data_IF_137852189909
#
_entry.id   IF_137852189909
#
_cell.length_a   1.000
_cell.length_b   1.000
_cell.length_c   1.000
_cell.angle_alpha   90.00
_cell.angle_beta   90.00
_cell.angle_gamma   90.00
#
_symmetry.space_group_name_H-M   'P 1'
#
loop_
_entity.id
_entity.type
_entity.pdbx_description
1 polymer ?
#
# COMPACT_ATOMS: atom_id res chain seq x y z
N UNK A 1 48.46 -4.51 14.63
CA UNK A 1 47.63 -3.49 13.01
C UNK A 1 46.53 -4.45 12.34
N UNK A 2 45.52 -3.79 12.78
CA UNK A 2 43.92 -4.50 12.22
C UNK A 2 43.76 -3.58 10.77
N UNK A 3 44.14 -4.52 10.24
CA UNK A 3 43.57 -3.56 8.68
C UNK A 3 42.06 -3.72 8.85
N UNK A 4 41.77 -2.19 9.00
CA UNK A 4 40.49 -2.09 8.71
C UNK A 4 40.01 -2.15 7.23
N UNK A 5 39.40 -2.48 6.23
CA UNK A 5 39.38 -3.18 5.03
C UNK A 5 38.25 -2.27 5.22
N UNK A 6 38.11 -1.15 3.99
CA UNK A 6 37.37 -0.04 3.72
C UNK A 6 36.10 -1.02 2.92
N UNK A 7 34.96 -0.55 3.46
CA UNK A 7 33.96 -0.98 2.52
C UNK A 7 33.99 -1.03 1.19
N UNK A 8 33.75 -2.53 0.89
CA UNK A 8 33.47 -2.48 -0.95
C UNK A 8 32.25 -1.94 -0.92
N UNK A 9 32.83 -0.84 -2.67
CA UNK A 9 31.72 -0.13 -3.02
C UNK A 9 30.50 -0.88 -3.77
N UNK A 10 29.74 -1.13 -3.34
CA UNK A 10 28.60 -1.69 -3.90
C UNK A 10 28.23 -1.09 -5.28
N UNK A 11 28.54 0.09 -5.78
CA UNK A 11 28.30 0.83 -7.18
C UNK A 11 29.61 -0.23 -8.02
N UNK A 12 30.77 -0.35 -7.82
CA UNK A 12 31.26 -0.89 -8.42
C UNK A 12 31.71 -2.17 -8.79
N UNK A 13 30.63 -2.76 -7.90
CA UNK A 13 30.19 -4.35 -8.11
C UNK A 13 29.24 -5.31 -8.39
N UNK A 14 28.63 -3.58 -9.35
CA UNK A 14 27.28 -4.02 -10.29
C UNK A 14 28.21 -3.96 -11.93
N UNK A 15 27.43 -5.26 -12.61
CA UNK A 15 28.08 -4.73 -14.44
C UNK A 15 28.42 -3.49 -14.82
N UNK A 16 29.09 -3.33 -15.58
CA UNK A 16 29.42 -2.27 -16.11
C UNK A 16 28.07 -1.38 -16.84
N UNK A 17 27.52 -2.18 -17.59
CA UNK A 17 26.36 -1.94 -18.29
C UNK A 17 25.09 -0.97 -16.99
N UNK A 18 25.36 -1.78 -15.87
CA UNK A 18 24.12 -0.99 -14.97
C UNK A 18 24.83 0.50 -14.59
N UNK A 19 26.07 -0.02 -13.77
CA UNK A 19 27.14 1.39 -13.67
C UNK A 19 26.71 2.38 -14.85
N UNK A 20 26.84 1.98 -16.16
CA UNK A 20 26.38 3.38 -16.94
C UNK A 20 25.48 3.65 -17.24
N UNK A 21 24.24 2.28 -17.09
CA UNK A 21 22.83 2.66 -16.82
C UNK A 21 22.37 3.59 -15.80
N UNK A 22 22.96 3.76 -14.82
CA UNK A 22 22.85 4.56 -13.51
C UNK A 22 23.40 5.90 -13.38
N UNK A 23 24.88 5.94 -14.04
CA UNK A 23 25.18 7.29 -14.47
C UNK A 23 24.58 8.30 -15.94
N UNK A 24 24.20 7.58 -16.79
CA UNK A 24 23.70 8.14 -17.72
C UNK A 24 22.01 8.80 -16.92
N UNK A 25 20.90 8.36 -16.82
CA UNK A 25 20.07 8.40 -15.95
C UNK A 25 19.80 9.56 -14.75
N UNK A 26 20.78 9.61 -14.25
CA UNK A 26 21.15 10.43 -13.13
C UNK A 26 21.53 11.88 -13.92
N UNK A 27 22.75 11.37 -14.90
CA UNK A 27 23.00 12.77 -16.25
C UNK A 27 21.31 13.55 -16.10
N UNK A 28 20.30 12.43 -17.00
CA UNK A 28 19.17 13.13 -17.50
C UNK A 28 18.42 13.82 -16.31
N UNK A 29 18.37 13.54 -15.14
CA UNK A 29 17.59 14.29 -14.03
C UNK A 29 16.78 13.21 -13.51
N UNK A 30 16.59 11.90 -13.79
CA UNK A 30 15.80 10.81 -13.15
C UNK A 30 15.75 10.75 -11.64
N UNK A 31 14.57 10.04 -11.04
CA UNK A 31 14.51 10.36 -10.22
C UNK A 31 15.63 8.87 -9.57
N UNK A 32 15.91 9.41 -8.53
CA UNK A 32 16.70 8.01 -7.55
C UNK A 32 15.97 6.91 -7.44
N UNK A 33 14.77 7.23 -6.90
CA UNK A 33 13.56 6.54 -6.10
C UNK A 33 13.31 5.49 -7.29
N UNK A 34 12.64 6.23 -8.86
CA UNK A 34 12.34 5.50 -9.52
C UNK A 34 13.54 4.50 -10.50
N UNK A 35 14.75 5.01 -10.69
CA UNK A 35 15.90 4.37 -10.62
C UNK A 35 16.07 3.15 -10.00
N UNK A 36 15.97 3.17 -8.38
CA UNK A 36 16.21 1.97 -7.40
C UNK A 36 14.93 0.66 -7.91
N UNK A 37 13.28 1.42 -7.93
CA UNK A 37 12.39 0.43 -8.47
C UNK A 37 12.61 0.28 -9.42
N UNK A 38 13.37 0.49 -11.33
CA UNK A 38 13.55 -0.19 -12.12
C UNK A 38 14.89 -0.73 -11.55
N UNK A 39 15.87 -0.91 -11.34
CA UNK A 39 16.74 -1.79 -10.99
C UNK A 39 16.33 -3.21 -10.13
N UNK A 40 15.49 -3.26 -9.25
CA UNK A 40 14.67 -3.93 -8.27
C UNK A 40 14.03 -4.58 -9.24
N UNK A 41 12.99 -3.94 -10.03
CA UNK A 41 12.23 -4.53 -10.84
C UNK A 41 12.51 -5.24 -12.09
N UNK A 42 14.12 -5.48 -12.41
CA UNK A 42 15.24 -6.45 -13.20
C UNK A 42 14.85 -7.86 -12.61
N UNK A 43 14.75 -7.99 -11.22
CA UNK A 43 15.04 -9.28 -10.61
C UNK A 43 16.59 -9.40 -10.22
N UNK A 44 17.38 -8.90 -10.73
CA UNK A 44 18.76 -9.02 -10.34
C UNK A 44 19.79 -8.41 -9.30
N UNK A 45 18.33 -7.61 -8.77
CA UNK A 45 18.90 -7.10 -7.47
C UNK A 45 18.09 -6.63 -6.40
N UNK A 46 18.10 -6.56 -5.42
CA UNK A 46 16.80 -5.99 -4.02
C UNK A 46 17.56 -4.49 -4.22
N UNK A 47 16.17 -4.34 -3.78
CA UNK A 47 16.25 -2.82 -3.52
C UNK A 47 17.05 -1.86 -2.66
N UNK A 48 17.26 -2.93 -1.58
CA UNK A 48 18.33 -2.04 -0.60
C UNK A 48 19.84 -2.15 -1.54
N UNK A 49 20.17 -3.44 -2.27
CA UNK A 49 21.40 -3.12 -3.28
C UNK A 49 21.34 -1.70 -3.99
N UNK A 50 19.92 -1.68 -4.97
CA UNK A 50 19.98 -0.43 -5.79
C UNK A 50 20.10 0.83 -4.76
N UNK A 51 19.10 1.30 -3.98
CA UNK A 51 19.68 2.06 -3.47
C UNK A 51 20.84 2.50 -2.71
N UNK A 52 21.85 1.34 -2.37
CA UNK A 52 23.05 1.76 -1.70
C UNK A 52 24.12 1.93 -3.05
N UNK A 53 23.55 1.45 -3.79
CA UNK A 53 24.66 1.63 -5.65
C UNK A 53 24.17 3.30 -6.00
N UNK A 54 23.05 3.25 -5.70
CA UNK A 54 22.71 4.96 -6.71
C UNK A 54 23.13 5.93 -5.67
N UNK A 55 22.75 5.76 -4.23
CA UNK A 55 23.18 6.62 -3.13
C UNK A 55 25.06 6.71 -3.06
N UNK A 56 25.85 5.75 -3.59
CA UNK A 56 27.04 5.88 -3.47
C UNK A 56 27.27 6.78 -4.65
N UNK A 57 26.61 6.47 -6.01
CA UNK A 57 26.34 7.70 -7.57
C UNK A 57 26.43 8.90 -7.47
N UNK A 58 25.76 9.01 -6.81
CA UNK A 58 25.11 10.29 -6.66
C UNK A 58 26.32 10.95 -5.50
N UNK A 59 26.67 10.16 -4.83
CA UNK A 59 28.03 10.86 -3.82
C UNK A 59 28.82 11.28 -4.27
N UNK A 60 29.81 10.23 -5.51
CA UNK A 60 30.61 10.04 -6.46
C UNK A 60 30.37 11.50 -7.67
N UNK A 61 29.20 11.68 -8.23
CA UNK A 61 28.74 13.08 -8.70
C UNK A 61 28.91 14.41 -7.86
N UNK A 62 28.22 14.79 -6.68
CA UNK A 62 28.79 15.72 -5.85
C UNK A 62 30.30 16.32 -4.94
N UNK A 63 30.72 16.98 -5.51
CA UNK A 63 31.96 17.20 -4.82
C UNK A 63 31.10 18.27 -3.82
N UNK A 64 30.95 17.53 -2.63
CA UNK A 64 30.65 18.42 -1.65
C UNK A 64 30.27 17.96 -0.03
N UNK A 65 31.30 17.69 1.16
CA UNK A 65 30.60 17.37 2.17
C UNK A 65 29.34 17.21 2.51
N UNK A 66 29.20 15.72 2.72
CA UNK A 66 28.39 15.05 3.47
C UNK A 66 28.70 13.41 3.74
N UNK A 67 30.00 12.99 3.95
CA UNK A 67 30.13 11.88 3.60
C UNK A 67 29.37 10.71 4.23
N UNK A 68 28.04 10.43 4.59
CA UNK A 68 27.40 9.81 5.01
C UNK A 68 26.34 9.60 5.27
N UNK A 69 25.62 10.76 4.81
CA UNK A 69 23.85 10.83 4.49
C UNK A 69 23.45 9.97 2.98
N UNK A 70 22.34 9.57 3.55
CA UNK A 70 21.90 8.31 2.42
C UNK A 70 20.98 9.18 1.05
N UNK A 71 20.80 9.70 0.45
CA UNK A 71 19.63 10.25 -0.76
C UNK A 71 18.50 9.85 -0.24
N UNK A 72 18.07 8.72 0.05
CA UNK A 72 17.31 8.16 0.81
C UNK A 72 17.08 8.24 1.97
N UNK A 73 15.91 9.37 2.48
CA UNK A 73 16.00 9.52 3.39
C UNK A 73 15.05 8.82 4.34
N UNK A 74 15.08 8.35 5.34
CA UNK A 74 13.84 7.50 6.14
C UNK A 74 12.42 8.13 5.71
N UNK A 75 12.20 9.19 5.24
CA UNK A 75 11.02 9.44 4.58
C UNK A 75 10.22 9.02 3.03
N UNK A 76 11.11 8.57 2.94
CA UNK A 76 11.47 8.17 1.37
C UNK A 76 11.17 6.09 1.21
N UNK A 77 11.05 6.16 2.32
CA UNK A 77 11.17 4.66 2.99
C UNK A 77 9.24 4.32 2.61
N UNK A 78 8.97 3.35 1.40
CA UNK A 78 7.42 3.47 1.08
C UNK A 78 7.20 1.57 1.24
N UNK A 79 5.89 1.52 2.04
CA UNK A 79 5.56 -0.02 1.56
C UNK A 79 5.60 -0.13 -0.18
N UNK A 80 5.89 -1.53 -0.48
CA UNK A 80 6.03 -2.00 -1.82
C UNK A 80 5.26 -3.24 -2.25
N UNK A 81 4.95 -3.35 -3.28
CA UNK A 81 4.55 -5.19 -3.45
C UNK A 81 5.90 -5.08 -5.06
N UNK A 82 6.72 -6.41 -4.28
CA UNK A 82 7.51 -6.77 -5.67
C UNK A 82 6.78 -7.32 -6.71
N UNK A 83 6.39 -6.31 -8.05
CA UNK A 83 6.10 -6.78 -8.96
C UNK A 83 6.94 -7.46 -10.49
N UNK A 84 8.02 -7.42 -9.52
CA UNK A 84 8.98 -7.73 -10.79
C UNK A 84 8.94 -9.45 -11.51
N UNK A 85 7.80 -10.19 -10.58
CA UNK A 85 7.37 -11.55 -11.25
C UNK A 85 5.93 -11.30 -11.26
N UNK A 86 5.24 -12.48 -12.00
CA UNK A 86 3.89 -12.34 -12.08
C UNK A 86 3.11 -13.07 -10.67
N UNK A 87 4.18 -13.85 -10.20
CA UNK A 87 3.67 -14.66 -8.99
C UNK A 87 4.52 -14.19 -7.91
N UNK A 88 4.11 -13.84 -6.97
CA UNK A 88 5.45 -13.83 -5.36
C UNK A 88 4.15 -15.12 -4.37
N UNK A 89 5.40 -15.48 -3.82
CA UNK A 89 5.07 -16.71 -2.75
C UNK A 89 5.30 -16.04 -1.63
N UNK A 90 4.18 -16.36 -0.72
CA UNK A 90 4.20 -15.19 0.58
C UNK A 90 3.01 -16.48 1.55
N UNK A 91 3.74 -17.04 2.93
CA UNK A 91 2.84 -17.86 3.82
C UNK A 91 2.52 -18.81 2.75
N UNK A 92 3.08 -19.79 2.15
CA UNK A 92 2.99 -21.30 1.52
C UNK A 92 1.69 -20.62 0.48
N UNK A 93 1.52 -19.40 0.31
CA UNK A 93 0.65 -19.28 -1.17
C UNK A 93 1.40 -18.69 -2.15
N UNK A 94 1.02 -18.98 -3.31
CA UNK A 94 1.62 -18.10 -4.69
C UNK A 94 0.02 -16.94 -4.84
N UNK A 95 0.41 -15.76 -4.70
CA UNK A 95 -0.10 -14.68 -5.11
C UNK A 95 0.23 -14.20 -6.47
N UNK A 96 -0.95 -14.08 -7.78
CA UNK A 96 -0.72 -13.47 -8.56
C UNK A 96 -1.05 -11.83 -8.92
N UNK A 97 0.06 -11.37 -9.67
CA UNK A 97 0.28 -10.05 -9.67
C UNK A 97 -0.70 -10.18 -11.32
N UNK A 98 -2.04 -9.56 -11.21
CA UNK A 98 -2.67 -9.67 -12.40
C UNK A 98 -3.29 -8.56 -13.35
N UNK A 99 -2.54 -7.28 -12.34
CA UNK A 99 -2.75 -5.68 -13.25
C UNK A 99 -1.80 -5.17 -12.19
N UNK A 100 -0.97 -4.09 -13.21
CA UNK A 100 -0.40 -3.01 -12.25
C UNK A 100 -0.43 -1.58 -13.32
N UNK A 101 -0.79 -0.38 -12.05
CA UNK A 101 -0.45 0.73 -12.99
C UNK A 101 0.75 1.32 -12.35
N UNK A 102 1.48 1.93 -12.64
CA UNK A 102 3.15 2.92 -12.40
C UNK A 102 2.10 3.62 -11.77
N UNK A 103 1.67 4.87 -12.28
CA UNK A 103 1.35 6.31 -11.46
C UNK A 103 0.25 6.99 -11.92
N UNK A 104 -1.01 6.70 -10.84
CA UNK A 104 -0.27 6.15 -9.20
C UNK A 104 -0.56 4.91 -9.56
N UNK A 105 0.28 4.30 -8.22
CA UNK A 105 0.48 2.78 -8.56
C UNK A 105 -0.61 2.14 -7.48
N UNK A 106 -0.91 1.39 -8.46
CA UNK A 106 -2.38 0.51 -8.46
C UNK A 106 -1.89 -0.93 -9.01
N UNK A 107 -2.47 -2.06 -7.84
CA UNK A 107 -2.00 -3.18 -8.38
C UNK A 107 -3.17 -3.91 -8.21
N UNK A 108 -3.63 -5.02 -8.46
CA UNK A 108 -4.48 -5.98 -8.59
C UNK A 108 -4.13 -7.32 -8.13
N UNK A 109 -4.14 -7.61 -7.01
CA UNK A 109 -3.49 -9.17 -6.95
C UNK A 109 -4.55 -10.62 -6.69
N UNK A 110 -4.28 -11.49 -7.43
CA UNK A 110 -4.77 -12.52 -7.25
C UNK A 110 -4.29 -13.52 -6.18
N UNK A 111 -5.97 -14.56 -5.68
CA UNK A 111 -5.21 -15.43 -4.64
C UNK A 111 -4.26 -14.99 -3.77
N UNK A 112 -4.68 -13.77 -3.11
CA UNK A 112 -4.20 -13.11 -1.52
C UNK A 112 -4.98 -14.06 -0.46
N UNK A 113 -6.09 -14.40 -0.70
CA UNK A 113 -6.89 -14.89 0.38
C UNK A 113 -7.51 -16.41 -0.30
N UNK A 114 -7.48 -17.58 0.54
CA UNK A 114 -8.31 -18.46 -0.03
C UNK A 114 -9.58 -18.15 0.63
N UNK A 115 -10.74 -18.83 -0.17
CA UNK A 115 -12.23 -18.91 0.07
C UNK A 115 -12.52 -19.39 1.28
N UNK A 116 -11.96 -19.94 2.34
CA UNK A 116 -12.41 -20.21 3.32
C UNK A 116 -11.70 -19.44 4.23
N UNK A 117 -10.59 -18.71 4.14
CA UNK A 117 -10.10 -17.82 4.74
C UNK A 117 -10.92 -16.54 4.82
N UNK A 118 -11.48 -16.14 3.59
CA UNK A 118 -12.51 -15.08 3.52
C UNK A 118 -14.29 -15.30 3.82
N UNK A 119 -14.54 -16.67 4.00
CA UNK A 119 -15.48 -16.84 4.93
C UNK A 119 -15.46 -16.92 5.90
N UNK A 120 -14.14 -17.37 6.97
CA UNK A 120 -13.66 -16.94 8.27
C UNK A 120 -14.13 -15.86 8.84
N UNK A 121 -13.63 -14.59 8.02
CA UNK A 121 -13.47 -13.24 8.67
C UNK A 121 -14.48 -13.23 8.53
N UNK A 122 -15.25 -13.23 7.46
CA UNK A 122 -16.82 -12.54 7.42
C UNK A 122 -17.71 -13.38 8.32
N UNK A 123 -17.51 -14.48 8.70
CA UNK A 123 -18.22 -15.15 9.95
C UNK A 123 -17.63 -14.73 10.93
N UNK A 124 -16.34 -14.41 11.29
CA UNK A 124 -15.71 -13.83 12.85
C UNK A 124 -16.51 -12.37 12.84
N UNK A 125 -16.86 -11.21 11.91
CA UNK A 125 -17.52 -10.17 12.04
C UNK A 125 -19.26 -10.65 12.51
N UNK A 126 -20.02 -11.66 11.97
CA UNK A 126 -21.13 -12.25 12.31
C UNK A 126 -21.97 -11.09 12.24
N UNK A 127 -22.79 -10.33 13.04
CA UNK A 127 -23.69 -8.98 13.05
C UNK A 127 -23.35 -8.29 13.88
N UNK A 128 -22.00 -8.15 13.92
CA UNK A 128 -21.69 -6.60 14.45
C UNK A 128 -21.25 -5.46 13.76
N UNK A 129 -21.65 -5.82 12.24
CA UNK A 129 -22.10 -4.28 11.12
C UNK A 129 -22.82 -3.17 11.78
N UNK A 130 -22.35 -2.12 12.15
CA UNK A 130 -23.27 -0.63 12.03
C UNK A 130 -23.20 0.09 10.96
N UNK A 131 -23.85 0.53 10.95
CA UNK A 131 -24.13 2.04 10.06
C UNK A 131 -22.31 2.47 9.84
N UNK A 132 -21.89 2.72 8.47
CA UNK A 132 -20.68 2.92 8.59
C UNK A 132 -20.67 4.72 8.75
N UNK A 133 -19.20 5.12 9.30
CA UNK A 133 -19.37 6.94 9.53
C UNK A 133 -18.33 7.36 8.72
N UNK A 134 -17.71 8.33 8.44
CA UNK A 134 -16.65 8.90 8.18
C UNK A 134 -16.32 10.05 9.39
N UNK A 135 -14.98 10.21 8.92
CA UNK A 135 -14.21 11.50 10.47
C UNK A 135 -14.33 12.85 9.94
N UNK A 136 -15.17 13.32 11.02
CA UNK A 136 -15.93 14.57 11.22
C UNK A 136 -14.80 15.56 10.72
N UNK A 137 -14.79 16.37 10.08
CA UNK A 137 -13.22 17.46 9.55
C UNK A 137 -13.09 18.50 10.95
N UNK A 138 -13.84 19.08 11.72
CA UNK A 138 -13.68 19.41 12.57
C UNK A 138 -13.25 19.27 13.99
N UNK A 139 -13.45 18.08 14.32
CA UNK A 139 -13.46 17.37 15.56
C UNK A 139 -12.92 16.16 15.42
N UNK A 140 -12.76 15.76 14.06
CA UNK A 140 -12.81 13.97 14.25
C UNK A 140 -13.57 12.72 14.65
N UNK A 141 -14.47 13.32 15.01
CA UNK A 141 -15.45 12.48 15.56
C UNK A 141 -16.51 11.50 14.41
N UNK A 142 -16.69 10.57 14.46
CA UNK A 142 -17.25 9.48 13.62
C UNK A 142 -18.77 10.07 13.36
N UNK A 143 -18.75 10.30 12.44
CA UNK A 143 -20.12 11.27 11.97
C UNK A 143 -20.91 10.29 10.51
N UNK A 144 -22.10 9.72 10.99
CA UNK A 144 -22.94 9.15 9.32
C UNK A 144 -22.76 10.31 8.56
N UNK A 145 -22.53 9.63 7.05
CA UNK A 145 -22.42 10.75 5.93
C UNK A 145 -23.33 9.64 5.23
N UNK A 146 -24.11 10.46 3.84
CA UNK A 146 -24.75 10.47 3.31
C UNK A 146 -23.91 9.96 1.53
N UNK A 147 -22.59 10.19 1.56
CA UNK A 147 -22.12 9.54 1.01
C UNK A 147 -21.15 7.91 1.28
N UNK A 148 -21.11 7.78 2.17
CA UNK A 148 -21.00 6.57 2.84
C UNK A 148 -22.31 5.43 2.95
N UNK A 149 -23.04 4.90 2.15
CA UNK A 149 -23.95 3.97 2.36
C UNK A 149 -24.29 2.41 3.01
N UNK A 150 -22.68 2.20 3.03
CA UNK A 150 -22.52 0.58 4.03
C UNK A 150 -21.91 0.78 5.19
N UNK A 151 -22.31 -0.56 5.79
CA UNK A 151 -22.22 -0.93 7.23
C UNK A 151 -20.85 -1.13 7.14
N UNK A 152 -19.84 -1.01 8.86
CA UNK A 152 -18.81 -1.64 8.73
C UNK A 152 -18.57 -2.33 10.33
N UNK A 153 -17.92 -2.91 10.65
CA UNK A 153 -17.72 -3.73 11.58
C UNK A 153 -15.59 -3.99 11.04
N UNK A 154 -14.99 -3.86 12.88
CA UNK A 154 -14.06 -3.85 12.85
C UNK A 154 -13.39 -5.02 13.32
N UNK A 155 -12.14 -5.56 13.44
CA UNK A 155 -11.77 -6.35 13.89
C UNK A 155 -10.09 -6.34 14.09
N UNK A 156 -9.94 -5.93 15.47
CA UNK A 156 -9.12 -5.17 16.26
C UNK A 156 -7.59 -6.54 16.05
N UNK A 157 -6.40 -5.95 16.52
CA UNK A 157 -5.28 -6.70 16.37
C UNK A 157 -5.63 -7.64 17.36
N UNK A 158 -5.05 -8.46 17.36
CA UNK A 158 -5.01 -10.16 18.43
C UNK A 158 -6.15 -10.63 18.62
N UNK A 159 -7.22 -10.08 17.96
CA UNK A 159 -8.99 -10.48 18.15
C UNK A 159 -8.86 -11.73 17.54
N UNK A 160 -8.63 -12.12 16.40
CA UNK A 160 -8.93 -13.43 15.46
C UNK A 160 -7.48 -14.01 14.82
N UNK A 161 -7.28 -15.00 15.14
CA UNK A 161 -6.31 -15.72 14.69
C UNK A 161 -5.63 -15.89 13.13
N UNK A 162 -6.86 -15.83 12.27
CA UNK A 162 -6.95 -16.01 11.28
C UNK A 162 -6.94 -14.66 10.72
N UNK A 163 -7.47 -12.99 11.29
CA UNK A 163 -6.67 -12.05 10.73
C UNK A 163 -5.25 -11.22 11.06
N UNK A 164 -4.54 -12.09 12.07
CA UNK A 164 -3.29 -12.10 12.44
C UNK A 164 -2.83 -12.64 11.31
N UNK A 165 -2.71 -13.97 10.80
CA UNK A 165 -2.25 -14.90 10.28
C UNK A 165 -2.59 -13.76 8.46
N UNK A 166 -3.44 -13.50 7.98
CA UNK A 166 -3.75 -12.50 6.60
C UNK A 166 -3.08 -11.09 7.03
N UNK A 167 -2.87 -10.77 8.36
CA UNK A 167 -2.56 -9.59 8.61
C UNK A 167 -0.54 -9.58 8.75
N UNK A 168 0.09 -10.64 9.10
CA UNK A 168 1.36 -11.26 8.75
C UNK A 168 1.44 -11.39 7.04
N UNK A 169 1.09 -11.20 6.00
CA UNK A 169 0.68 -11.64 4.99
C UNK A 169 1.13 -11.02 4.53
N UNK A 170 -0.26 -9.71 4.80
CA UNK A 170 -0.16 -8.60 3.85
C UNK A 170 0.92 -7.77 4.23
N UNK A 171 1.82 -8.05 5.57
CA UNK A 171 3.29 -7.23 5.93
C UNK A 171 3.79 -7.60 4.96
N UNK A 172 4.39 -9.18 5.04
CA UNK A 172 5.42 -9.79 3.71
C UNK A 172 5.49 -9.22 2.52
N UNK A 173 3.73 -9.16 1.71
CA UNK A 173 3.79 -8.54 0.58
C UNK A 173 4.08 -7.47 0.17
N UNK A 174 3.86 -6.52 1.55
CA UNK A 174 3.65 -4.95 1.04
C UNK A 174 5.64 -4.74 1.41
N UNK A 175 6.44 -5.67 2.16
CA UNK A 175 7.57 -5.04 2.86
C UNK A 175 7.47 -4.17 4.00
N UNK A 176 6.32 -4.46 4.95
CA UNK A 176 5.83 -3.11 5.45
C UNK A 176 5.89 -4.00 7.02
N UNK A 177 6.20 -3.27 8.19
CA UNK A 177 5.78 -3.94 9.46
C UNK A 177 4.18 -4.12 9.92
N UNK A 178 4.09 -5.22 10.30
CA UNK A 178 3.03 -5.12 10.70
C UNK A 178 2.05 -4.54 12.03
N UNK A 179 2.67 -3.99 12.56
CA UNK A 179 2.46 -3.10 13.65
C UNK A 179 2.15 -1.80 13.40
N UNK A 180 2.63 -1.28 12.27
CA UNK A 180 2.29 -0.42 11.11
C UNK A 180 0.78 0.06 10.74
N UNK A 181 -0.16 -1.49 10.39
CA UNK A 181 -1.11 -1.54 9.97
C UNK A 181 -2.13 -1.10 11.06
N UNK A 182 -3.46 -0.71 10.57
CA UNK A 182 -4.57 -0.15 11.54
C UNK A 182 -5.33 -1.91 11.19
N UNK A 183 -6.09 -1.73 12.31
CA UNK A 183 -6.91 -2.74 12.74
C UNK A 183 -8.29 -3.10 11.04
N UNK A 184 -8.51 -4.35 11.07
CA UNK A 184 -9.43 -4.42 9.92
C UNK A 184 -10.15 -3.72 9.53
N UNK A 185 -10.88 -2.87 8.56
CA UNK A 185 -11.95 -2.42 8.43
C UNK A 185 -13.04 -3.18 7.54
N UNK A 186 -13.82 -3.74 8.44
CA UNK A 186 -15.41 -4.35 7.03
C UNK A 186 -16.02 -3.53 7.01
N UNK A 187 -16.33 -3.84 5.69
CA UNK A 187 -17.34 -3.25 4.93
C UNK A 187 -18.21 -3.63 3.98
N UNK A 188 -19.67 -3.86 4.26
CA UNK A 188 -20.79 -4.56 3.48
C UNK A 188 -21.81 -3.87 3.04
N UNK A 189 -21.82 -3.81 1.67
CA UNK A 189 -22.45 -2.99 0.73
C UNK A 189 -23.52 -4.35 0.72
N UNK A 190 -25.24 -3.78 0.63
CA UNK A 190 -26.30 -4.25 -0.07
C UNK A 190 -26.38 -3.71 -1.72
N UNK A 191 -27.77 -3.60 -2.06
CA UNK A 191 -27.88 -3.39 -3.34
C UNK A 191 -28.37 -2.03 -3.20
N UNK A 192 -27.80 -1.08 -4.10
CA UNK A 192 -27.83 0.26 -3.98
C UNK A 192 -26.99 0.91 -3.33
N UNK A 193 -26.40 0.59 -2.11
CA UNK A 193 -25.40 0.94 -1.33
C UNK A 193 -24.08 1.69 -2.00
N UNK A 194 -23.76 2.23 -1.46
CA UNK A 194 -22.15 2.65 -2.65
C UNK A 194 -21.03 3.46 -1.27
N UNK A 195 -20.07 3.55 -1.78
CA UNK A 195 -18.97 4.83 -0.84
C UNK A 195 -18.78 5.58 -2.41
N UNK A 196 -19.47 6.70 -2.32
CA UNK A 196 -18.99 8.17 -3.12
C UNK A 196 -17.25 8.05 -2.88
N UNK A 197 -16.79 8.50 -4.38
CA UNK A 197 -15.13 9.10 -4.57
C UNK A 197 -14.67 9.81 -3.28
N UNK A 198 -13.56 9.04 -2.94
CA UNK A 198 -12.93 9.99 -1.12
C UNK A 198 -11.35 9.50 -1.21
N UNK A 199 -10.17 10.11 -0.36
CA UNK A 199 -9.05 9.73 -0.33
C UNK A 199 -8.92 8.86 1.10
N UNK A 200 -8.10 7.79 1.02
CA UNK A 200 -7.51 7.46 2.02
C UNK A 200 -6.49 7.86 3.11
N UNK A 201 -5.37 8.69 2.07
CA UNK A 201 -4.83 9.71 3.16
C UNK A 201 -5.28 10.57 3.88
N UNK A 202 -4.90 10.87 5.09
CA UNK A 202 -5.41 12.06 6.15
C UNK A 202 -4.89 13.31 5.60
N UNK A 203 -5.74 14.81 5.39
CA UNK A 203 -5.30 16.02 5.06
C UNK A 203 -4.86 16.75 6.33
N UNK A 204 -3.05 16.92 6.65
CA UNK A 204 -2.86 17.50 7.37
C UNK A 204 -3.06 18.95 7.89
N UNK A 205 -3.77 19.08 7.08
CA UNK A 205 -4.75 20.68 6.95
C UNK A 205 -6.30 20.99 7.66
N UNK A 206 -6.28 19.49 7.68
CA UNK A 206 -7.87 19.29 8.50
C UNK A 206 -7.70 19.00 10.15
N UNK A 207 -8.12 19.56 10.80
CA UNK A 207 -8.16 20.06 11.93
C UNK A 207 -8.79 18.06 13.04
N UNK A 208 -10.01 17.88 12.10
CA UNK A 208 -9.90 16.33 12.26
C UNK A 208 -9.52 15.00 12.42
N UNK A 209 -8.67 15.33 11.37
CA UNK A 209 -7.18 14.23 10.81
C UNK A 209 -5.96 14.61 12.16
N UNK A 210 -5.96 15.58 12.69
CA UNK A 210 -4.61 15.71 13.62
C UNK A 210 -4.35 14.50 14.64
N UNK A 211 -5.22 14.34 15.21
CA UNK A 211 -5.80 12.86 16.02
C UNK A 211 -5.71 11.72 15.56
N UNK A 212 -6.12 11.60 14.28
CA UNK A 212 -5.42 10.46 13.69
C UNK A 212 -4.22 10.60 13.14
N UNK A 213 -3.67 11.37 12.53
CA UNK A 213 -2.20 11.87 12.28
C UNK A 213 -1.17 11.14 13.70
N UNK A 214 -1.24 11.09 14.62
CA UNK A 214 -0.88 11.19 16.17
C UNK A 214 -0.74 9.83 16.20
N UNK A 215 -1.37 9.03 15.65
CA UNK A 215 -1.48 7.69 16.05
C UNK A 215 -0.86 6.47 15.02
N UNK A 216 -0.01 6.96 14.28
CA UNK A 216 1.05 6.38 13.50
C UNK A 216 1.23 6.99 12.41
N UNK A 217 1.27 8.75 12.01
CA UNK A 217 1.43 9.38 10.82
C UNK A 217 0.53 9.22 9.99
N UNK A 218 0.99 9.03 8.45
CA UNK A 218 0.13 9.31 7.49
C UNK A 218 -0.10 7.97 6.94
N UNK A 219 -1.39 7.84 5.87
CA UNK A 219 -1.84 6.40 5.69
C UNK A 219 -0.83 6.38 4.11
N UNK A 220 -0.05 5.49 4.11
CA UNK A 220 1.16 5.37 2.89
C UNK A 220 0.59 4.30 2.03
N UNK A 221 -0.07 3.53 2.28
CA UNK A 221 -0.84 2.53 1.52
C UNK A 221 -2.50 1.99 1.92
N UNK A 222 -3.00 1.16 0.92
CA UNK A 222 -4.24 0.72 1.07
C UNK A 222 -4.45 -0.70 0.77
N UNK A 223 -4.51 -1.98 1.14
CA UNK A 223 -5.13 -3.19 0.59
C UNK A 223 -6.67 -3.12 0.76
N UNK A 224 -7.32 -3.29 -0.52
CA UNK A 224 -8.95 -3.77 0.25
C UNK A 224 -9.14 -5.13 -0.59
N UNK A 225 -9.34 -5.81 0.53
CA UNK A 225 -9.55 -7.14 0.35
C UNK A 225 -11.09 -7.67 -0.46
N UNK A 226 -11.37 -8.36 -1.09
CA UNK A 226 -12.02 -8.72 -1.82
C UNK A 226 -12.82 -10.16 -1.03
N UNK A 227 -14.02 -9.73 0.05
CA UNK A 227 -14.19 -10.98 0.71
C UNK A 227 -15.79 -11.95 0.06
N UNK A 228 -15.92 -11.72 -0.83
CA UNK A 228 -17.01 -11.91 -1.81
C UNK A 228 -17.27 -11.78 -3.26
N UNK A 229 -18.00 -12.83 -3.86
CA UNK A 229 -17.81 -11.84 -5.45
C UNK A 229 -19.36 -11.10 -5.37
N UNK A 230 -19.50 -10.21 -6.62
CA UNK A 230 -20.92 -9.52 -6.58
C UNK A 230 -21.67 -9.94 -8.37
N UNK A 231 -22.43 -10.50 -7.86
CA UNK A 231 -23.31 -10.67 -9.54
C UNK A 231 -22.98 -9.48 -10.11
N UNK A 232 -23.49 -8.45 -9.42
CA UNK A 232 -23.86 -7.14 -10.75
C UNK A 232 -23.02 -5.87 -9.87
N UNK A 233 -22.19 -4.79 -10.28
CA UNK A 233 -21.72 -3.46 -9.76
C UNK A 233 -20.95 -3.79 -8.53
N UNK A 234 -21.04 -2.93 -8.16
CA UNK A 234 -19.93 -2.97 -6.64
C UNK A 234 -18.62 -2.54 -7.01
N UNK A 235 -18.19 -2.17 -8.27
CA UNK A 235 -16.67 -2.19 -8.37
C UNK A 235 -15.92 -1.06 -7.53
N UNK A 236 -14.73 -0.90 -7.53
CA UNK A 236 -13.95 -0.24 -6.80
C UNK A 236 -12.99 1.05 -8.22
N UNK A 237 -13.56 2.08 -8.37
CA UNK A 237 -13.48 2.94 -9.30
C UNK A 237 -12.59 4.55 -8.55
N UNK A 238 -11.75 4.68 -9.63
CA UNK A 238 -10.88 5.99 -9.56
C UNK A 238 -10.91 6.79 -10.89
N UNK A 239 -12.03 7.49 -10.29
CA UNK A 239 -12.53 8.44 -11.62
C UNK A 239 -11.35 9.29 -12.11
N UNK A 240 -10.64 9.59 -11.72
CA UNK A 240 -9.83 10.32 -12.30
C UNK A 240 -8.82 9.60 -13.33
N UNK A 241 -8.94 8.19 -13.17
CA UNK A 241 -8.35 6.78 -13.82
C UNK A 241 -8.61 6.28 -14.97
N UNK A 242 -10.45 6.90 -14.91
CA UNK A 242 -11.18 5.87 -15.78
C UNK A 242 -10.78 4.49 -15.25
N UNK A 243 -10.67 3.70 -14.12
CA UNK A 243 -10.15 2.41 -13.90
C UNK A 243 -11.33 2.11 -13.13
N UNK A 244 -11.94 0.82 -13.04
CA UNK A 244 -12.69 0.32 -12.38
C UNK A 244 -12.29 -1.27 -12.25
N UNK A 245 -12.50 -1.46 -10.91
CA UNK A 245 -11.64 -2.65 -10.69
C UNK A 245 -12.91 -3.70 -9.97
N UNK A 246 -13.48 -4.63 -10.50
CA UNK A 246 -14.55 -5.43 -10.00
C UNK A 246 -14.03 -6.89 -8.85
N UNK A 247 -15.30 -6.67 -8.08
CA UNK A 247 -14.60 -7.68 -6.46
C UNK A 247 -14.72 -9.10 -7.44
N UNK A 248 -13.51 -9.60 -6.74
CA UNK A 248 -13.46 -10.93 -6.93
C UNK A 248 -12.72 -11.80 -5.94
N UNK A 249 -13.75 -12.78 -4.95
CA UNK A 249 -13.34 -13.12 -3.82
C UNK A 249 -11.83 -13.91 -3.84
N UNK A 250 -10.88 -13.58 -2.66
CA UNK A 250 -9.54 -13.96 -2.51
C UNK A 250 -8.61 -13.06 -2.73
N UNK A 251 -9.31 -12.20 -3.51
CA UNK A 251 -8.64 -10.90 -4.88
C UNK A 251 -8.32 -9.91 -3.27
N UNK A 252 -7.22 -8.87 -3.52
CA UNK A 252 -7.13 -7.61 -3.40
C UNK A 252 -6.62 -6.35 -4.16
N UNK A 253 -7.00 -5.44 -3.89
CA UNK A 253 -6.51 -4.37 -4.37
C UNK A 253 -5.53 -3.53 -3.81
N UNK A 254 -4.63 -3.01 -4.11
CA UNK A 254 -3.26 -2.59 -3.35
C UNK A 254 -2.79 -1.37 -4.08
N UNK A 255 -2.81 -0.13 -3.36
CA UNK A 255 -2.58 1.17 -4.37
C UNK A 255 -1.77 2.13 -2.78
N UNK A 256 -1.03 3.00 -3.50
CA UNK A 256 0.12 3.78 -2.58
C UNK A 256 -1.23 4.76 -2.40
N UNK A 257 -1.08 5.62 -1.36
CA UNK A 257 -2.01 6.73 -0.97
C UNK A 257 -1.03 8.56 -1.12
N UNK A 258 0.12 8.16 -0.64
CA UNK A 258 1.38 9.36 -0.83
C UNK A 258 2.56 9.06 -2.16
N UNK A 259 2.87 9.69 -2.18
CA UNK A 259 4.03 9.94 -3.59
C UNK A 259 5.21 9.72 -2.01
N UNK A 260 6.63 9.82 -2.74
CA UNK A 260 7.99 8.77 -1.89
C UNK A 260 8.21 9.91 -0.53
N UNK A 261 7.64 11.06 -0.86
CA UNK A 261 8.43 11.88 0.28
C UNK A 261 7.02 12.11 1.25
N UNK A 262 6.07 11.36 1.22
CA UNK A 262 4.82 10.84 2.29
C UNK A 262 3.92 12.20 1.83
N UNK A 263 3.90 13.13 0.94
CA UNK A 263 2.95 13.77 0.18
C UNK A 263 1.48 13.03 -0.25
N UNK A 264 0.37 13.60 0.13
CA UNK A 264 -1.25 13.12 -0.46
C UNK A 264 -0.80 12.75 -2.10
N UNK A 265 -1.39 11.86 -2.86
CA UNK A 265 -1.36 11.55 -4.39
C UNK A 265 -2.81 11.84 -4.39
N UNK A 266 -3.15 12.82 -4.89
CA UNK A 266 -4.86 13.66 -5.39
C UNK A 266 -5.20 12.22 -6.62
N UNK A 267 -3.91 11.54 -7.29
CA UNK A 267 -4.87 10.63 -8.46
C UNK A 267 -5.56 9.30 -7.77
N UNK A 268 -5.01 9.09 -6.37
CA UNK A 268 -5.75 7.96 -5.52
C UNK A 268 -7.24 8.22 -5.20
N UNK A 269 -8.26 9.09 -5.58
CA UNK A 269 -9.31 9.81 -5.46
C UNK A 269 -10.15 7.85 -6.15
N UNK A 270 -10.64 7.46 -5.47
CA UNK A 270 -11.21 6.35 -5.61
C UNK A 270 -12.86 5.86 -4.65
N UNK A 271 -13.60 5.17 -4.89
CA UNK A 271 -14.77 4.98 -4.70
C UNK A 271 -15.63 3.50 -4.83
N UNK A 272 -16.72 2.91 -4.11
CA UNK A 272 -16.98 2.21 -4.00
C UNK A 272 -18.37 2.81 -4.91
N UNK A 273 -18.09 1.81 -6.60
CA UNK A 273 -19.77 1.76 -6.82
C UNK A 273 -20.54 1.85 -6.50
N UNK A 274 -22.13 1.30 -6.67
CA UNK A 274 -23.07 0.91 -6.41
C UNK A 274 -23.50 -0.40 -6.24
N UNK A 275 -23.39 -1.53 -5.55
CA UNK A 275 -23.86 -2.46 -6.11
C UNK A 275 -25.47 -2.88 -6.51
N UNK A 276 -25.52 -3.48 -7.62
CA UNK A 276 -26.93 -3.74 -8.34
C UNK A 276 -27.23 -4.99 -7.87
N UNK A 277 -26.67 -6.04 -7.84
CA UNK A 277 -27.10 -7.04 -7.38
C UNK A 277 -26.47 -8.15 -6.42
N UNK A 278 -26.24 -8.40 -5.52
CA UNK A 278 -25.43 -9.35 -4.50
C UNK A 278 -25.22 -8.61 -3.21
N UNK A 279 -24.32 -8.99 -2.71
CA UNK A 279 -23.37 -8.49 -1.79
C UNK A 279 -21.94 -8.31 -1.48
N UNK A 280 -21.35 -6.90 -1.19
CA UNK A 280 -20.29 -6.90 -1.82
C UNK A 280 -19.88 -7.26 -0.19
N UNK A 281 -19.20 -7.56 0.42
CA UNK A 281 -17.85 -6.91 1.48
C UNK A 281 -16.83 -7.33 1.13
N UNK A 282 -15.90 -6.62 1.66
CA UNK A 282 -14.23 -6.14 1.59
C UNK A 282 -13.40 -6.14 2.89
N UNK A 283 -12.10 -6.00 3.25
CA UNK A 283 -11.66 -5.46 4.48
C UNK A 283 -10.66 -4.90 3.80
N UNK A 284 -10.68 -3.56 4.56
CA UNK A 284 -9.90 -2.84 4.01
C UNK A 284 -8.32 -2.71 5.11
N UNK A 285 -7.46 -2.71 5.03
CA UNK A 285 -5.74 -2.69 5.59
C UNK A 285 -4.74 -1.36 4.89
N UNK A 286 -5.04 -0.10 5.98
CA UNK A 286 -4.41 0.92 6.14
C UNK A 286 -2.93 0.86 6.15
N UNK A 287 -2.05 0.77 5.70
CA UNK A 287 -0.26 0.88 6.21
C UNK A 287 -0.48 2.26 6.66
N UNK A 288 0.16 2.32 7.75
CA UNK A 288 0.60 3.73 8.41
C UNK A 288 1.92 3.66 8.34
N UNK A 289 2.47 5.47 8.39
CA UNK A 289 3.98 5.55 8.51
C UNK A 289 4.70 5.01 9.02
N UNK A 290 4.48 4.97 10.31
CA UNK A 290 4.75 4.35 11.80
C UNK A 290 3.66 3.64 13.28
N UNK A 291 4.30 2.81 13.46
CA UNK A 291 3.40 1.89 14.36
C UNK A 291 2.62 2.71 14.57
N UNK A 292 0.90 2.00 14.49
CA UNK A 292 -0.10 2.19 14.90
C UNK A 292 -0.41 1.88 16.53
N UNK A 293 -0.93 2.82 17.29
CA UNK A 293 -1.29 2.40 18.08
C UNK A 293 -2.13 3.72 18.84
#
# INVERSE_FOLDING_TARGET
MTDASAPSSVLASLPSSWQDWITDNLARGCSALDMANSMARSGQYTMDVARAALDEAVRQRGTGSDAGASIFTPAQVMPFIDTTRNRIVVDQREVEVLFVLQSPQVILLGNVLASEECDAIVAHCGTRYTRSTVTGADDGSSVVHEGRTSDMAFIERGEAEIAERIERRLAALAHWPAECGEPFQLQKYASTQEYRPHYDWLDPDTSGHRSHLARGGQRLATFILYLTDVEQGGGTIFPGLGLEVYPKKGSALWFLNTDSNHQPDRQTLHGGAPVVKGTKIIANKWLRQERYG
#
